data_IF_559104871599
#
_entry.id   IF_559104871599
#
_cell.length_a   1.000
_cell.length_b   1.000
_cell.length_c   1.000
_cell.angle_alpha   90.00
_cell.angle_beta   90.00
_cell.angle_gamma   90.00
#
_symmetry.space_group_name_H-M   'P 1'
#
loop_
_entity.id
_entity.type
_entity.pdbx_description
1 polymer ?
#
# COMPACT_ATOMS: atom_id res chain seq x y z
N UNK A 1 16.85 7.64 5.28
CA UNK A 1 16.94 5.98 4.49
C UNK A 1 16.08 5.25 3.65
N UNK A 2 16.07 4.78 2.89
CA UNK A 2 15.19 3.27 2.51
C UNK A 2 15.10 2.05 3.32
N UNK A 3 13.64 1.94 3.71
CA UNK A 3 13.56 0.94 4.03
C UNK A 3 12.81 -0.34 2.88
N UNK A 4 13.59 -1.48 2.87
CA UNK A 4 13.28 -2.33 2.51
C UNK A 4 12.34 -3.47 3.50
N UNK A 5 11.20 -4.18 2.41
CA UNK A 5 10.28 -5.19 3.55
C UNK A 5 10.19 -6.01 2.41
N UNK A 6 10.71 -7.26 2.93
CA UNK A 6 10.62 -8.49 2.21
C UNK A 6 9.20 -9.45 2.70
N UNK A 7 8.69 -9.63 1.99
CA UNK A 7 7.50 -9.98 1.68
C UNK A 7 7.29 -11.92 1.20
N UNK A 8 6.58 -12.36 2.02
CA UNK A 8 6.50 -13.71 1.69
C UNK A 8 4.60 -14.37 1.73
N UNK A 9 3.84 -14.13 1.22
CA UNK A 9 2.69 -14.22 1.48
C UNK A 9 2.46 -15.94 1.83
N UNK A 10 1.16 -15.46 2.50
CA UNK A 10 0.76 -16.82 2.65
C UNK A 10 -0.83 -17.30 1.92
N UNK A 11 -1.35 -18.70 1.81
CA UNK A 11 -2.60 -18.24 0.84
C UNK A 11 -3.44 -17.86 1.10
N UNK A 12 -3.95 -17.32 2.20
CA UNK A 12 -4.95 -16.02 2.32
C UNK A 12 -4.85 -15.44 1.50
N UNK A 13 -6.03 -14.86 0.73
CA UNK A 13 -6.20 -14.42 -0.07
C UNK A 13 -6.03 -12.29 0.69
N UNK A 14 -4.84 -11.78 -0.09
CA UNK A 14 -4.62 -10.18 0.09
C UNK A 14 -3.56 -10.27 -1.68
N UNK A 15 -3.30 -8.91 -1.58
CA UNK A 15 -2.65 -7.68 -2.29
C UNK A 15 -1.35 -8.45 -2.46
N UNK A 16 -0.68 -9.27 -1.68
CA UNK A 16 0.84 -9.92 -1.78
C UNK A 16 0.32 -11.13 -2.32
N UNK A 17 -0.44 -11.99 -1.97
CA UNK A 17 -0.92 -13.14 -2.96
C UNK A 17 -1.40 -12.97 -4.17
N UNK A 18 -2.16 -12.23 -4.23
CA UNK A 18 -2.30 -11.96 -5.73
C UNK A 18 -1.11 -11.28 -6.64
N UNK A 19 -0.37 -10.41 -6.00
CA UNK A 19 0.72 -10.07 -7.29
C UNK A 19 1.21 -11.33 -7.22
N UNK A 20 1.96 -11.97 -6.27
CA UNK A 20 2.37 -13.36 -6.37
C UNK A 20 2.22 -14.18 -7.47
N UNK A 21 1.24 -14.36 -7.56
CA UNK A 21 0.07 -15.71 -8.33
C UNK A 21 0.26 -14.72 -9.82
N UNK A 22 0.11 -13.18 -10.14
CA UNK A 22 -0.27 -13.01 -11.38
C UNK A 22 1.05 -12.62 -11.87
N UNK A 23 2.43 -12.34 -11.15
CA UNK A 23 3.51 -11.64 -11.44
C UNK A 23 4.96 -12.36 -11.33
N UNK A 24 5.04 -13.05 -9.89
CA UNK A 24 5.88 -13.90 -10.07
C UNK A 24 6.33 -13.12 -8.72
N UNK A 25 7.86 -13.20 -8.71
CA UNK A 25 8.58 -12.29 -7.15
C UNK A 25 8.38 -11.01 -8.24
N UNK A 26 8.92 -10.15 -7.25
CA UNK A 26 9.24 -8.58 -7.89
C UNK A 26 8.67 -7.72 -6.95
N UNK A 27 8.84 -6.36 -7.46
CA UNK A 27 8.50 -5.38 -6.16
C UNK A 27 6.88 -4.92 -6.31
N UNK A 28 6.35 -5.28 -5.29
CA UNK A 28 5.27 -4.86 -4.77
C UNK A 28 4.49 -3.89 -4.39
N UNK A 29 5.08 -3.04 -3.94
CA UNK A 29 4.85 -1.52 -3.53
C UNK A 29 5.95 -0.67 -3.10
N UNK A 30 5.48 0.53 -3.73
CA UNK A 30 6.50 1.99 -3.19
C UNK A 30 5.14 2.65 -2.24
N UNK A 31 6.44 2.71 -1.00
CA UNK A 31 5.28 3.44 0.18
C UNK A 31 6.35 4.54 0.62
N UNK A 32 4.73 5.82 0.57
CA UNK A 32 5.10 7.12 1.11
C UNK A 32 3.96 7.41 2.43
N UNK A 33 4.59 8.27 3.09
CA UNK A 33 3.69 8.74 4.24
C UNK A 33 2.58 9.75 3.61
N UNK A 34 1.59 9.94 4.57
CA UNK A 34 0.95 10.89 3.99
C UNK A 34 0.79 12.27 4.64
N UNK A 35 2.56 12.27 4.76
CA UNK A 35 2.54 13.91 5.53
C UNK A 35 1.51 15.64 5.32
N UNK A 36 1.29 15.30 6.49
CA UNK A 36 -0.27 16.80 6.41
C UNK A 36 -1.52 16.32 6.19
N UNK A 37 -1.95 15.03 5.84
CA UNK A 37 -3.36 14.95 5.65
C UNK A 37 -3.67 13.40 6.60
N UNK A 38 -4.81 13.14 6.09
CA UNK A 38 -5.16 12.18 7.00
C UNK A 38 -5.27 10.67 5.98
N UNK A 39 -5.23 9.76 6.76
CA UNK A 39 -5.87 8.13 5.57
C UNK A 39 -6.79 8.76 4.67
N UNK A 40 -8.08 9.27 4.75
CA UNK A 40 -8.91 9.32 3.84
C UNK A 40 -8.95 10.43 2.81
N UNK A 41 -7.68 11.40 3.20
CA UNK A 41 -8.05 12.30 1.89
C UNK A 41 -6.48 12.44 1.04
N UNK A 42 -5.99 11.67 2.05
CA UNK A 42 -4.53 10.93 0.87
C UNK A 42 -5.49 9.58 -0.17
N UNK A 43 -5.91 9.07 0.42
CA UNK A 43 -6.87 7.96 -0.94
C UNK A 43 -7.62 8.56 -1.90
N UNK A 44 -8.87 9.38 -1.22
CA UNK A 44 -9.33 10.46 -1.95
C UNK A 44 -8.60 11.61 -3.28
N UNK A 45 -7.83 11.90 -2.99
CA UNK A 45 -6.77 12.61 -3.66
C UNK A 45 -6.05 11.28 -4.72
N UNK A 46 -6.06 10.03 -4.54
CA UNK A 46 -4.94 9.37 -5.36
C UNK A 46 -6.27 8.33 -6.03
N UNK A 47 -7.76 8.57 -5.51
CA UNK A 47 -8.64 8.43 -6.93
C UNK A 47 -8.99 9.40 -7.96
N UNK A 48 -9.00 10.04 -7.65
CA UNK A 48 -8.76 11.62 -8.68
C UNK A 48 -7.95 11.58 -9.72
N UNK A 49 -6.29 10.70 -9.42
CA UNK A 49 -5.87 10.24 -10.32
C UNK A 49 -5.84 9.14 -11.38
N UNK A 50 -6.87 8.37 -10.63
CA UNK A 50 -7.18 7.04 -11.27
C UNK A 50 -7.02 5.72 -10.50
N UNK A 51 -6.31 6.37 -9.26
CA UNK A 51 -6.04 4.99 -8.47
C UNK A 51 -7.01 4.59 -7.57
N UNK A 52 -7.29 3.51 -7.25
CA UNK A 52 -7.98 2.67 -6.58
C UNK A 52 -7.87 2.21 -5.45
N UNK A 53 -8.56 1.90 -3.73
CA UNK A 53 -7.83 1.32 -3.12
C UNK A 53 -8.31 -0.23 -3.41
N UNK A 54 -7.29 -0.78 -2.63
CA UNK A 54 -7.48 -2.14 -2.98
C UNK A 54 -6.97 -3.22 -1.81
N UNK A 55 -6.52 -2.41 -0.77
CA UNK A 55 -6.05 -3.46 0.51
C UNK A 55 -6.00 -2.21 1.55
N UNK A 56 -6.28 -1.89 2.59
CA UNK A 56 -5.81 -0.94 3.86
C UNK A 56 -6.31 -2.09 5.19
N UNK A 57 -5.75 -1.64 6.17
CA UNK A 57 -5.78 -2.11 6.80
C UNK A 57 -4.44 -1.29 8.54
N UNK A 58 -4.55 -2.07 9.68
CA UNK A 58 -3.91 -1.14 10.89
C UNK A 58 -2.88 -2.10 11.10
N UNK A 59 -1.48 -1.26 11.61
CA UNK A 59 -0.35 -2.31 11.98
C UNK A 59 0.08 -1.70 13.23
N UNK A 60 0.58 -2.76 13.88
CA UNK A 60 1.13 -2.64 15.30
C UNK A 60 -0.21 -2.85 16.18
N UNK A 61 -0.08 -2.10 17.83
CA UNK A 61 -1.68 -1.93 18.01
C UNK A 61 -2.29 -0.82 17.87
N UNK A 62 -2.30 -0.86 16.72
CA UNK A 62 -3.73 0.23 16.02
C UNK A 62 -2.66 1.77 16.11
N UNK A 63 -0.87 1.89 16.26
CA UNK A 63 -0.29 2.51 16.11
C UNK A 63 -0.51 3.57 14.65
N UNK A 64 -1.02 3.05 13.93
CA UNK A 64 -1.48 3.33 12.30
C UNK A 64 -1.51 2.94 11.53
N UNK A 65 -1.96 3.39 10.15
CA UNK A 65 -2.66 2.55 9.06
C UNK A 65 -1.93 2.12 7.93
N UNK A 66 -2.91 1.56 7.01
CA UNK A 66 -1.17 1.61 5.55
C UNK A 66 -2.68 1.21 4.35
N UNK A 67 -2.21 1.91 3.21
CA UNK A 67 -3.57 1.53 2.18
C UNK A 67 -2.92 1.59 1.12
N UNK A 68 -3.20 0.71 -0.03
CA UNK A 68 -2.12 0.28 -0.83
C UNK A 68 -3.41 0.55 -2.35
N UNK A 69 -2.98 1.30 -2.61
CA UNK A 69 -3.52 1.49 -4.19
C UNK A 69 -3.54 1.10 -5.19
N UNK A 70 -4.29 0.86 -6.52
CA UNK A 70 -3.34 0.46 -7.92
C UNK A 70 -3.15 1.51 -8.85
N UNK A 71 -1.92 1.12 -9.05
CA UNK A 71 -0.70 1.65 -9.85
C UNK A 71 -0.28 0.97 -10.57
N UNK A 72 -0.93 -0.50 -10.74
CA UNK A 72 0.11 -1.37 -11.32
C UNK A 72 0.39 -1.41 -12.77
N UNK A 73 -1.44 -0.75 -13.32
CA UNK A 73 -1.41 -0.35 -15.00
C UNK A 73 0.10 0.73 -15.63
N UNK A 74 0.29 1.54 -14.48
CA UNK A 74 0.81 2.67 -15.00
C UNK A 74 2.45 2.66 -14.42
N UNK A 75 2.25 2.41 -13.29
CA UNK A 75 3.60 1.84 -12.27
C UNK A 75 4.22 0.55 -12.30
N UNK A 76 3.46 -0.05 -12.77
CA UNK A 76 4.04 -1.41 -12.16
C UNK A 76 4.04 -1.81 -10.93
N UNK A 77 3.92 -0.93 -10.29
CA UNK A 77 4.00 -1.40 -8.58
C UNK A 77 2.72 -1.01 -8.13
N UNK A 78 2.40 -1.27 -7.00
CA UNK A 78 0.92 -1.06 -6.31
C UNK A 78 1.77 0.60 -5.31
N UNK A 79 0.98 1.29 -5.28
CA UNK A 79 1.19 2.73 -3.74
C UNK A 79 0.91 2.51 -2.80
N UNK A 80 1.63 2.01 -1.59
CA UNK A 80 1.48 1.97 -0.34
C UNK A 80 1.11 3.71 0.21
N UNK A 81 0.20 4.20 1.04
CA UNK A 81 0.21 5.10 1.75
C UNK A 81 0.26 4.62 3.19
N UNK A 82 1.13 5.63 4.23
CA UNK A 82 1.02 5.08 5.35
C UNK A 82 0.98 6.30 6.21
N UNK A 83 0.16 6.10 7.15
CA UNK A 83 -0.46 7.33 8.33
C UNK A 83 0.26 6.82 9.80
N UNK A 84 0.94 7.49 10.68
CA UNK A 84 1.13 6.75 11.67
C UNK A 84 0.59 7.95 12.58
N UNK A 85 0.30 7.54 13.60
CA UNK A 85 -0.24 8.04 15.02
C UNK A 85 1.16 9.11 15.81
N UNK A 86 2.06 8.36 15.88
CA UNK A 86 3.38 8.64 16.59
C UNK A 86 3.96 10.03 16.11
N UNK A 87 4.19 11.15 16.08
CA UNK A 87 5.01 11.87 15.76
C UNK A 87 5.96 11.89 16.09
#
# INVERSE_FOLDING_TARGET
GLQLELIQPNEEPSTWREFLDEHGEGVHHLAFNVAGMNMQQAVDNCKEFGMTLEQKGEYGSGDGRYAYLSATKDLKVLIELLESDKK
#
